data_IF_130073203479
#
_entry.id   IF_130073203479
#
_cell.length_a   1.000
_cell.length_b   1.000
_cell.length_c   1.000
_cell.angle_alpha   90.00
_cell.angle_beta   90.00
_cell.angle_gamma   90.00
#
_symmetry.space_group_name_H-M   'P 1'
#
loop_
_entity.id
_entity.type
_entity.pdbx_description
1 polymer ?
#
# COMPACT_ATOMS: atom_id res chain seq x y z
N UNK A 1 10.74 -14.82 -0.18
CA UNK A 1 9.96 -14.50 0.99
C UNK A 1 10.46 -13.55 2.10
N UNK A 2 11.30 -13.19 2.33
CA UNK A 2 12.30 -13.21 3.27
C UNK A 2 12.34 -11.16 3.25
N UNK A 3 11.70 -10.95 2.47
CA UNK A 3 11.71 -8.98 2.48
C UNK A 3 10.53 -8.37 2.88
N UNK A 4 9.21 -9.50 3.71
CA UNK A 4 7.92 -8.82 3.47
C UNK A 4 8.20 -7.84 5.00
N UNK A 5 7.81 -6.42 4.76
CA UNK A 5 7.81 -5.83 5.42
C UNK A 5 6.36 -6.45 6.50
N UNK A 6 7.10 -6.60 7.53
CA UNK A 6 5.78 -8.05 9.59
C UNK A 6 4.40 -6.75 9.57
N UNK A 7 5.03 -5.47 9.26
CA UNK A 7 3.51 -4.39 9.85
C UNK A 7 2.44 -4.74 8.25
N UNK A 8 3.15 -4.88 7.21
CA UNK A 8 2.30 -4.80 5.84
C UNK A 8 1.88 -6.16 5.61
N UNK A 9 2.34 -7.24 5.82
CA UNK A 9 2.52 -8.63 5.49
C UNK A 9 0.61 -8.60 5.81
N UNK A 10 -0.43 -8.58 6.97
CA UNK A 10 -1.68 -8.45 7.18
C UNK A 10 -2.33 -7.70 5.74
N UNK A 11 -1.94 -6.64 6.12
CA UNK A 11 -2.47 -5.87 5.18
C UNK A 11 -2.62 -6.38 4.05
N UNK A 12 -1.45 -6.66 3.42
CA UNK A 12 -1.64 -7.20 1.67
C UNK A 12 -1.49 -8.52 1.48
N UNK A 13 -1.72 -9.39 2.71
CA UNK A 13 -2.32 -10.69 2.93
C UNK A 13 -4.35 -10.48 2.39
N UNK A 14 -4.63 -9.62 3.41
CA UNK A 14 -5.82 -9.26 3.36
C UNK A 14 -6.27 -8.31 2.14
N UNK A 15 -5.83 -7.47 1.49
CA UNK A 15 -5.93 -7.43 -0.18
C UNK A 15 -6.13 -8.22 -1.23
N UNK A 16 -5.24 -9.66 -1.06
CA UNK A 16 -5.25 -9.77 -1.83
C UNK A 16 -6.28 -11.37 -1.71
N UNK A 17 -6.74 -11.26 -0.55
CA UNK A 17 -8.09 -12.39 -0.66
C UNK A 17 -9.06 -11.66 -0.62
N UNK A 18 -9.35 -10.01 -0.71
CA UNK A 18 -10.35 -9.53 -0.76
C UNK A 18 -10.34 -9.35 -2.69
N UNK A 19 -9.58 -10.25 -3.50
CA UNK A 19 -9.54 -10.20 -4.87
C UNK A 19 -8.48 -8.73 -5.07
N UNK A 20 -8.13 -8.16 -4.36
CA UNK A 20 -7.15 -7.41 -5.04
C UNK A 20 -5.60 -7.70 -5.49
N UNK A 21 -5.52 -7.36 -6.56
CA UNK A 21 -4.20 -8.35 -7.36
C UNK A 21 -2.75 -7.20 -7.64
N UNK A 22 -1.59 -7.70 -7.41
CA UNK A 22 -0.64 -6.84 -7.59
C UNK A 22 -0.37 -6.52 -8.90
N UNK A 23 -0.33 -5.34 -9.37
CA UNK A 23 -0.13 -4.72 -10.77
C UNK A 23 1.79 -4.56 -10.91
N UNK A 24 2.07 -4.13 -9.63
CA UNK A 24 3.66 -4.13 -10.06
C UNK A 24 4.32 -3.70 -8.78
N UNK A 25 5.63 -4.29 -8.87
CA UNK A 25 6.39 -4.22 -7.47
C UNK A 25 7.63 -3.42 -8.07
N UNK A 26 7.46 -2.13 -7.54
CA UNK A 26 8.48 -0.75 -7.76
C UNK A 26 9.66 -1.34 -6.68
N UNK A 27 10.79 -0.87 -6.73
CA UNK A 27 12.20 -0.89 -6.27
C UNK A 27 12.87 0.57 -6.09
N UNK A 28 13.98 0.54 -4.71
CA UNK A 28 14.78 1.62 -5.07
C UNK A 28 14.17 3.22 -5.15
N UNK A 29 13.10 3.50 -4.91
CA UNK A 29 12.56 4.62 -4.37
C UNK A 29 13.33 5.30 -3.32
N UNK A 30 13.31 6.62 -3.37
CA UNK A 30 14.29 7.86 -2.51
C UNK A 30 14.20 7.71 -1.00
N UNK A 31 13.03 6.90 -0.46
CA UNK A 31 12.80 6.63 0.59
C UNK A 31 11.77 5.23 0.57
N UNK A 32 11.64 4.48 -0.33
CA UNK A 32 11.51 2.98 -0.06
C UNK A 32 12.04 1.93 -0.85
N UNK A 33 12.33 1.05 -0.27
CA UNK A 33 13.16 0.01 -0.36
C UNK A 33 12.11 -0.70 -1.86
N UNK A 34 10.75 -0.98 -1.28
CA UNK A 34 9.97 -1.51 -2.31
C UNK A 34 8.78 -1.31 -1.83
N UNK A 35 8.09 -1.04 -3.15
CA UNK A 35 6.38 -0.64 -2.87
C UNK A 35 5.68 -1.82 -4.15
N UNK A 36 4.63 -2.19 -3.40
CA UNK A 36 3.69 -3.24 -4.16
C UNK A 36 2.45 -2.41 -4.12
N UNK A 37 2.61 -2.26 -5.80
CA UNK A 37 1.24 -1.57 -6.50
C UNK A 37 0.30 -2.16 -6.72
N UNK A 38 -0.97 -1.80 -5.88
CA UNK A 38 -2.22 -2.69 -6.67
C UNK A 38 -3.21 -2.40 -7.67
N UNK A 39 -3.66 -3.21 -8.60
CA UNK A 39 -4.64 -2.94 -9.43
C UNK A 39 -6.17 -2.12 -8.82
N UNK A 40 -6.28 -2.14 -7.70
CA UNK A 40 -7.84 -2.07 -7.29
C UNK A 40 -7.28 -1.12 -5.93
N UNK A 41 -8.52 -0.65 -5.76
CA UNK A 41 -8.62 0.07 -4.53
C UNK A 41 -8.94 -0.81 -3.62
N UNK A 42 -8.31 -0.25 -1.94
CA UNK A 42 -8.31 -0.79 -0.71
C UNK A 42 -9.83 -1.35 -0.16
N UNK A 43 -10.33 -2.13 -0.19
CA UNK A 43 -11.75 -2.21 0.48
C UNK A 43 -11.79 -1.28 1.66
N UNK A 44 -13.39 -0.65 1.66
CA UNK A 44 -13.54 0.16 2.79
C UNK A 44 -12.84 -0.09 3.98
N UNK A 45 -13.32 -1.45 4.48
CA UNK A 45 -13.16 -2.07 5.84
C UNK A 45 -11.52 -2.24 5.93
N UNK A 46 -10.84 -2.69 4.89
CA UNK A 46 -9.30 -3.03 5.29
C UNK A 46 -9.00 -1.44 5.35
N UNK A 47 -9.46 -0.81 4.73
CA UNK A 47 -8.63 0.94 5.17
C UNK A 47 -8.77 1.12 6.38
N UNK A 48 -9.92 0.74 7.06
CA UNK A 48 -10.12 1.43 8.36
C UNK A 48 -9.55 0.82 9.09
N UNK A 49 -9.01 -0.54 9.40
CA UNK A 49 -8.18 -1.19 9.89
C UNK A 49 -6.77 -0.43 9.90
N UNK A 50 -6.18 -0.64 8.92
CA UNK A 50 -4.61 -0.19 8.18
C UNK A 50 -4.17 1.23 8.84
N UNK A 51 -5.33 1.94 8.59
CA UNK A 51 -5.00 3.44 9.23
C UNK A 51 -5.17 3.59 11.07
N UNK A 52 -5.40 2.08 11.68
CA UNK A 52 -5.63 2.35 13.29
C UNK A 52 -3.65 1.31 13.05
N UNK A 53 -3.29 0.71 12.16
CA UNK A 53 -2.03 0.34 12.82
C UNK A 53 -0.87 1.19 12.98
N UNK A 54 -0.55 1.82 14.29
CA UNK A 54 0.71 2.69 14.75
C UNK A 54 1.69 2.64 13.49
N UNK A 55 2.53 1.61 13.10
CA UNK A 55 3.39 1.28 12.66
C UNK A 55 3.70 2.01 11.04
N UNK A 56 2.34 2.47 10.78
CA UNK A 56 1.86 2.64 9.39
C UNK A 56 1.62 3.96 9.19
N UNK A 57 2.39 4.68 8.43
CA UNK A 57 2.30 5.95 7.54
C UNK A 57 1.19 5.86 6.45
N UNK A 58 -0.17 6.61 6.42
CA UNK A 58 -0.85 6.38 5.70
C UNK A 58 -0.96 7.98 4.75
N UNK A 59 -0.94 7.93 3.25
CA UNK A 59 -0.59 8.36 2.59
C UNK A 59 -2.07 8.81 1.47
N UNK A 60 -2.03 9.96 1.16
CA UNK A 60 -3.77 9.43 0.33
C UNK A 60 -2.89 11.19 -0.37
N UNK A 61 -2.82 10.59 -2.09
CA UNK A 61 -2.56 11.18 -2.83
C UNK A 61 -3.89 11.84 -4.08
N UNK A 62 -4.83 13.01 -4.10
CA UNK A 62 -5.81 13.17 -4.71
C UNK A 62 -5.52 12.79 -6.05
N UNK A 63 -6.68 13.20 -6.42
CA UNK A 63 -6.93 12.63 -7.96
C UNK A 63 -5.92 14.47 -8.68
N UNK A 64 -5.34 14.55 -9.88
CA UNK A 64 -4.92 15.36 -10.26
C UNK A 64 -5.50 15.14 -12.18
N UNK A 65 -5.45 16.49 -12.93
CA UNK A 65 -5.36 15.83 -14.50
C UNK A 65 -4.42 15.31 -14.82
N UNK A 66 -3.41 14.66 -14.46
CA UNK A 66 -2.58 13.83 -15.20
C UNK A 66 -2.21 12.54 -13.91
N UNK A 67 -2.94 12.48 -12.83
CA UNK A 67 -2.79 11.23 -11.66
C UNK A 67 -4.28 11.24 -11.56
N UNK A 68 -4.53 9.75 -11.53
CA UNK A 68 -6.08 8.78 -10.83
C UNK A 68 -6.36 9.66 -9.61
N UNK A 69 -4.85 9.62 -8.53
CA UNK A 69 -4.93 9.45 -7.06
C UNK A 69 -5.10 8.27 -6.71
N UNK A 70 -4.17 8.16 -5.62
CA UNK A 70 -3.71 6.64 -4.99
C UNK A 70 -3.42 7.11 -3.69
N UNK A 71 -3.93 6.24 -2.56
CA UNK A 71 -3.92 5.95 -1.32
C UNK A 71 -2.49 4.95 -1.29
N UNK A 72 -1.91 5.17 -0.56
CA UNK A 72 -0.39 4.47 0.74
C UNK A 72 -0.22 4.45 1.65
N UNK A 73 0.01 2.86 2.41
CA UNK A 73 0.71 2.19 3.49
C UNK A 73 1.80 1.80 3.54
N UNK A 74 2.48 2.57 3.88
CA UNK A 74 4.64 2.94 4.71
C UNK A 74 4.51 2.57 5.53
N UNK A 75 5.38 1.54 5.73
CA UNK A 75 6.70 1.45 7.28
C UNK A 75 7.59 1.86 6.99
N UNK A 76 7.85 2.84 7.83
CA UNK A 76 9.39 3.60 7.50
C UNK A 76 10.68 3.05 7.98
N UNK A 77 10.32 1.76 9.04
CA UNK A 77 11.39 1.07 9.79
C UNK A 77 11.27 0.18 8.64
N UNK A 78 10.84 -0.40 8.02
CA UNK A 78 11.09 -1.60 6.35
C UNK A 78 11.38 -0.57 5.29
N UNK A 79 10.97 0.30 4.80
CA UNK A 79 11.22 0.97 4.17
C UNK A 79 10.65 0.73 3.06
N UNK A 80 8.87 -0.12 3.65
CA UNK A 80 8.18 -0.78 2.36
C UNK A 80 6.82 -0.09 1.91
N UNK A 81 6.00 -0.08 0.93
CA UNK A 81 4.79 0.75 1.43
C UNK A 81 3.90 -0.27 0.59
N UNK A 82 2.62 -0.38 -0.06
CA UNK A 82 1.32 -0.59 -0.55
C UNK A 82 1.10 0.59 -0.67
N UNK A 83 0.43 0.41 -2.18
CA UNK A 83 -0.19 1.40 -2.79
C UNK A 83 -1.46 1.00 -3.30
N UNK A 84 -2.65 1.64 -3.40
CA UNK A 84 -3.77 1.11 -4.27
C UNK A 84 -4.18 2.42 -4.71
N UNK A 85 -4.95 2.18 -6.13
CA UNK A 85 -6.03 3.84 -6.40
C UNK A 85 -6.88 4.23 -5.73
N UNK A 86 -7.34 5.43 -6.32
CA UNK A 86 -8.60 5.57 -5.54
C UNK A 86 -9.59 5.30 -6.26
N UNK A 87 -9.80 5.07 -7.18
CA UNK A 87 -10.66 4.44 -8.31
C UNK A 87 -10.59 3.26 -9.62
#
# INVERSE_FOLDING_TARGET
>A
MKDACPHLQALCAQALQAGCTVRDVSRDWSRARRVLEFAQPLPAALRKQARRNAELVHYHAPATPHWPGDEAFFCDQCMAGLAFPLH
#
